data_IF_890699727014
#
_entry.id   IF_890699727014
#
_cell.length_a   1.000
_cell.length_b   1.000
_cell.length_c   1.000
_cell.angle_alpha   90.00
_cell.angle_beta   90.00
_cell.angle_gamma   90.00
#
_symmetry.space_group_name_H-M   'P 1'
#
loop_
_entity.id
_entity.type
_entity.pdbx_description
1 polymer ?
#
# COMPACT_ATOMS: atom_id res chain seq x y z
N UNK A 1 47.49 -33.53 -30.53
CA UNK A 1 45.74 -32.95 -30.22
C UNK A 1 45.80 -32.70 -29.03
N UNK A 2 44.89 -31.45 -28.71
CA UNK A 2 45.25 -30.64 -27.53
C UNK A 2 43.48 -31.31 -27.46
N UNK A 3 43.04 -31.84 -25.90
CA UNK A 3 41.47 -31.71 -25.24
C UNK A 3 41.54 -30.34 -24.73
N UNK A 4 40.51 -29.60 -25.33
CA UNK A 4 39.78 -28.24 -24.59
C UNK A 4 39.06 -28.90 -23.54
N UNK A 5 39.41 -29.21 -22.34
CA UNK A 5 38.11 -29.10 -21.31
C UNK A 5 37.74 -27.37 -20.96
N UNK A 6 36.64 -26.75 -21.60
CA UNK A 6 35.50 -26.45 -21.00
C UNK A 6 35.57 -26.47 -19.51
N UNK A 7 35.60 -25.48 -18.38
CA UNK A 7 34.80 -25.73 -17.23
C UNK A 7 33.53 -25.37 -17.34
N UNK A 8 32.40 -26.27 -16.82
CA UNK A 8 31.09 -26.01 -16.70
C UNK A 8 30.88 -24.58 -15.62
N UNK A 9 30.52 -24.02 -16.54
CA UNK A 9 30.01 -22.50 -15.66
C UNK A 9 28.60 -23.19 -14.84
N UNK A 10 29.28 -23.06 -13.23
CA UNK A 10 28.30 -22.68 -12.00
C UNK A 10 27.22 -22.14 -12.34
N UNK A 11 26.44 -23.07 -12.72
CA UNK A 11 25.52 -22.13 -12.73
C UNK A 11 24.91 -21.85 -10.81
N UNK A 12 25.28 -20.77 -10.85
CA UNK A 12 24.45 -20.18 -9.40
C UNK A 12 23.69 -20.26 -9.67
N UNK A 13 22.09 -21.08 -8.74
CA UNK A 13 20.90 -21.07 -8.50
C UNK A 13 20.52 -19.72 -8.52
N UNK A 14 20.26 -19.23 -10.06
CA UNK A 14 19.07 -18.01 -9.89
C UNK A 14 17.57 -17.84 -8.34
N UNK A 15 18.02 -17.34 -7.17
CA UNK A 15 17.59 -17.30 -6.40
C UNK A 15 16.10 -16.36 -6.86
N UNK A 16 14.88 -17.20 -7.27
CA UNK A 16 13.35 -16.57 -7.98
C UNK A 16 13.09 -16.08 -6.23
N UNK A 17 13.36 -14.76 -5.91
CA UNK A 17 13.09 -14.84 -4.67
C UNK A 17 12.54 -13.16 -4.89
N UNK A 18 11.57 -12.50 -4.30
CA UNK A 18 10.97 -11.33 -4.46
C UNK A 18 12.13 -9.96 -3.54
N UNK A 19 12.35 -10.96 -2.86
CA UNK A 19 13.86 -9.81 -1.74
C UNK A 19 14.58 -10.76 -1.53
N UNK A 20 15.72 -10.02 -1.81
CA UNK A 20 17.15 -10.44 -1.40
C UNK A 20 17.17 -10.12 0.33
N UNK A 21 16.76 -9.06 0.81
CA UNK A 21 17.22 -8.08 2.23
C UNK A 21 15.18 -7.71 2.64
N UNK A 22 15.22 -7.92 3.36
CA UNK A 22 13.61 -7.63 4.15
C UNK A 22 13.77 -6.53 5.13
N UNK A 23 14.87 -5.53 5.75
CA UNK A 23 15.16 -4.62 6.56
C UNK A 23 15.26 -3.54 6.11
N UNK A 24 13.80 -3.14 5.53
CA UNK A 24 13.85 -1.94 4.65
C UNK A 24 13.04 -0.61 5.26
N UNK A 25 13.94 1.15 5.31
CA UNK A 25 13.51 1.76 6.03
C UNK A 25 12.80 2.16 5.23
N UNK A 26 12.27 2.36 4.01
CA UNK A 26 11.76 3.37 2.79
C UNK A 26 11.32 2.51 1.87
N UNK A 27 9.89 3.21 1.70
CA UNK A 27 9.33 2.61 0.19
C UNK A 27 8.56 3.94 -0.29
N UNK A 28 9.39 4.07 -1.26
CA UNK A 28 8.98 4.76 -2.44
C UNK A 28 7.97 4.36 -3.84
N UNK A 29 6.68 4.65 -3.99
CA UNK A 29 6.03 4.11 -4.95
C UNK A 29 5.67 4.84 -5.78
N UNK A 30 6.20 5.15 -7.19
CA UNK A 30 6.28 5.89 -8.10
C UNK A 30 5.48 5.33 -8.93
N UNK A 31 4.34 6.29 -9.74
CA UNK A 31 3.40 5.93 -10.76
C UNK A 31 4.21 6.70 -11.94
N UNK A 32 4.04 5.97 -13.16
CA UNK A 32 4.59 6.57 -14.40
C UNK A 32 2.86 6.87 -15.40
N UNK A 33 3.65 8.18 -16.52
CA UNK A 33 2.82 7.93 -17.27
C UNK A 33 2.25 6.53 -17.90
N UNK A 34 3.12 6.11 -18.56
CA UNK A 34 3.34 4.43 -19.17
C UNK A 34 4.47 3.54 -19.23
N UNK A 35 4.26 2.25 -19.72
CA UNK A 35 5.78 1.76 -19.66
C UNK A 35 6.48 2.17 -20.43
N UNK A 36 6.12 2.61 -22.06
CA UNK A 36 6.80 3.46 -22.67
C UNK A 36 7.24 4.66 -22.26
N UNK A 37 6.48 5.63 -21.04
CA UNK A 37 6.87 6.73 -20.87
C UNK A 37 7.42 6.85 -19.43
N UNK A 38 8.65 6.85 -18.74
CA UNK A 38 8.78 6.81 -17.29
C UNK A 38 9.12 8.16 -16.71
N UNK A 39 7.98 8.76 -17.40
CA UNK A 39 7.87 10.52 -16.41
C UNK A 39 6.83 9.46 -15.12
N UNK A 40 7.40 10.08 -14.15
CA UNK A 40 6.44 9.94 -12.71
C UNK A 40 5.29 11.34 -12.93
N UNK A 41 4.67 10.64 -12.35
CA UNK A 41 3.37 11.48 -12.66
C UNK A 41 2.60 11.36 -10.82
N UNK A 42 2.70 10.10 -10.02
CA UNK A 42 2.21 10.50 -8.55
C UNK A 42 3.48 9.32 -8.11
N UNK A 43 3.64 10.18 -6.60
CA UNK A 43 4.77 9.28 -5.69
C UNK A 43 4.12 9.76 -4.56
N UNK A 44 4.38 8.08 -3.81
CA UNK A 44 4.21 8.20 -2.36
C UNK A 44 5.62 7.74 -1.69
N UNK A 45 6.02 8.32 -0.74
CA UNK A 45 7.03 7.98 -0.13
C UNK A 45 6.10 7.34 1.87
N UNK A 46 7.00 6.34 1.90
CA UNK A 46 6.06 5.63 3.25
C UNK A 46 7.92 5.25 4.39
N UNK A 47 7.51 5.81 5.61
CA UNK A 47 8.44 5.53 6.34
C UNK A 47 7.42 4.76 7.78
N UNK A 48 6.50 4.27 7.39
CA UNK A 48 6.60 3.67 8.69
C UNK A 48 6.75 1.90 8.59
N UNK A 49 7.45 1.59 9.59
CA UNK A 49 8.08 0.07 9.50
C UNK A 49 7.06 -0.92 9.32
N UNK A 50 5.96 -0.69 10.06
CA UNK A 50 4.76 -1.65 9.93
C UNK A 50 3.87 -1.78 8.57
N UNK A 51 3.60 -0.50 8.22
CA UNK A 51 3.36 -0.32 6.55
C UNK A 51 4.33 -1.54 5.77
N UNK A 52 5.28 -0.87 5.88
CA UNK A 52 6.73 -1.04 4.88
C UNK A 52 6.72 -3.13 5.03
N UNK A 53 6.52 -3.45 6.74
CA UNK A 53 7.03 -4.60 6.54
C UNK A 53 5.65 -5.60 6.15
N UNK A 54 4.49 -5.07 6.08
CA UNK A 54 3.13 -5.33 6.01
C UNK A 54 2.84 -5.37 4.36
N UNK A 55 3.55 -5.11 3.60
CA UNK A 55 3.96 -4.78 2.31
C UNK A 55 4.80 -5.49 1.43
N UNK A 56 5.97 -6.13 2.41
CA UNK A 56 7.07 -7.12 1.91
C UNK A 56 6.23 -8.33 2.11
N UNK A 57 5.81 -8.55 3.68
CA UNK A 57 4.88 -9.62 3.86
C UNK A 57 3.84 -10.28 2.71
N UNK A 58 3.08 -9.53 2.45
CA UNK A 58 2.02 -9.53 1.60
C UNK A 58 2.67 -9.85 -0.40
N UNK A 59 3.52 -9.16 -0.80
CA UNK A 59 4.16 -9.20 -1.75
C UNK A 59 5.03 -10.81 -2.00
N UNK A 60 5.65 -11.27 -0.69
CA UNK A 60 6.14 -12.30 -0.50
C UNK A 60 5.48 -13.38 -0.71
N UNK A 61 3.86 -13.70 -0.32
CA UNK A 61 3.31 -14.37 -0.28
C UNK A 61 2.53 -14.44 -2.28
N UNK A 62 3.07 -13.29 -2.61
CA UNK A 62 2.40 -13.66 -4.31
C UNK A 62 3.70 -14.88 -4.49
N UNK A 63 3.36 -15.82 -5.50
CA UNK A 63 4.32 -16.54 -5.84
C UNK A 63 5.06 -16.44 -7.09
N UNK A 64 6.41 -16.82 -6.78
CA UNK A 64 7.18 -16.13 -7.80
C UNK A 64 7.52 -16.46 -9.06
N UNK A 65 6.53 -17.26 -9.27
CA UNK A 65 6.16 -17.61 -10.99
C UNK A 65 5.18 -16.60 -11.65
N UNK A 66 5.54 -16.08 -12.53
CA UNK A 66 4.86 -14.92 -13.31
C UNK A 66 3.52 -16.17 -13.80
N UNK A 67 2.47 -14.99 -14.19
CA UNK A 67 1.29 -15.45 -15.06
C UNK A 67 1.93 -15.58 -16.42
N UNK A 68 1.09 -16.12 -17.31
CA UNK A 68 0.89 -16.64 -18.63
C UNK A 68 1.86 -15.13 -19.31
N UNK A 69 2.86 -16.02 -20.36
CA UNK A 69 3.35 -14.82 -21.11
C UNK A 69 2.31 -13.41 -21.44
N UNK A 70 2.33 -12.59 -20.98
CA UNK A 70 1.26 -11.23 -21.32
C UNK A 70 2.13 -10.32 -22.20
N UNK A 71 1.89 -9.80 -23.21
CA UNK A 71 2.17 -8.70 -23.69
C UNK A 71 1.28 -7.26 -23.38
N UNK A 72 2.39 -6.35 -22.99
CA UNK A 72 1.67 -4.96 -22.47
C UNK A 72 2.24 -4.09 -23.93
N UNK A 73 0.79 -3.39 -24.13
CA UNK A 73 1.50 -2.39 -25.12
C UNK A 73 1.89 -1.47 -24.29
N UNK A 74 2.42 -0.09 -25.24
CA UNK A 74 3.35 0.96 -24.71
C UNK A 74 2.62 1.89 -23.91
N UNK A 75 1.67 1.85 -23.64
CA UNK A 75 -0.04 2.89 -22.88
C UNK A 75 0.11 1.99 -21.98
N UNK A 76 0.21 1.03 -21.11
CA UNK A 76 0.13 0.30 -20.40
C UNK A 76 0.75 0.82 -19.01
N UNK A 77 -0.07 1.09 -17.96
CA UNK A 77 0.14 1.21 -15.96
C UNK A 77 1.49 1.06 -15.88
N UNK A 78 2.11 1.51 -15.50
CA UNK A 78 3.79 1.49 -14.63
C UNK A 78 3.90 1.78 -13.46
N UNK A 79 4.10 1.10 -12.15
CA UNK A 79 4.22 1.49 -10.84
C UNK A 79 5.26 1.09 -10.79
N UNK A 80 6.12 1.59 -9.71
CA UNK A 80 7.71 0.65 -9.36
C UNK A 80 7.29 0.94 -8.03
N UNK A 81 7.78 -0.11 -7.10
CA UNK A 81 8.00 -0.09 -5.82
C UNK A 81 9.16 -0.13 -5.24
N UNK A 82 9.67 1.26 -4.87
CA UNK A 82 11.33 1.22 -4.19
C UNK A 82 11.92 0.88 -3.21
N UNK A 83 12.07 -0.22 -2.70
CA UNK A 83 12.19 -0.53 -0.78
C UNK A 83 14.17 -0.18 -0.75
N UNK A 84 14.02 0.28 0.09
CA UNK A 84 15.44 1.14 0.56
C UNK A 84 16.21 0.19 2.01
N UNK A 85 16.39 -1.01 1.63
CA UNK A 85 16.96 -1.78 2.46
C UNK A 85 18.72 -2.06 2.45
N UNK A 86 19.19 -1.90 3.70
CA UNK A 86 20.34 -1.95 4.07
C UNK A 86 21.43 -1.43 2.86
N UNK A 87 21.08 -0.02 2.82
CA UNK A 87 21.74 0.90 1.65
C UNK A 87 21.23 0.54 0.16
N UNK A 88 20.87 -0.90 -0.16
CA UNK A 88 20.11 -1.05 -1.41
C UNK A 88 18.91 -1.05 -1.51
N UNK A 89 18.41 -0.44 -2.60
CA UNK A 89 17.57 -0.42 -3.66
C UNK A 89 17.04 -1.64 -4.09
N UNK A 90 15.72 -2.08 -3.58
CA UNK A 90 15.30 -3.49 -4.56
C UNK A 90 13.92 -2.71 -4.87
N UNK A 91 13.66 -3.15 -6.07
CA UNK A 91 12.62 -2.47 -7.10
C UNK A 91 11.60 -3.89 -7.49
N UNK A 92 10.24 -3.07 -6.89
CA UNK A 92 9.33 -4.33 -7.69
C UNK A 92 8.65 -3.45 -8.30
N UNK A 93 8.23 -3.83 -9.90
CA UNK A 93 7.42 -3.84 -11.03
C UNK A 93 6.34 -4.03 -10.90
N UNK A 94 5.16 -3.31 -11.24
CA UNK A 94 4.30 -3.32 -11.86
C UNK A 94 3.67 -2.91 -13.04
N UNK A 95 3.05 -3.99 -13.41
CA UNK A 95 2.44 -3.63 -15.10
C UNK A 95 1.21 -3.93 -15.52
N UNK A 96 0.43 -2.94 -15.89
CA UNK A 96 -1.51 -3.44 -16.38
C UNK A 96 -2.12 -3.63 -15.34
N UNK A 97 -1.46 -3.53 -13.64
CA UNK A 97 -2.01 -4.19 -12.50
C UNK A 97 -1.55 -5.57 -12.21
N UNK A 98 -1.18 -6.42 -12.67
CA UNK A 98 0.30 -7.28 -12.69
C UNK A 98 1.12 -6.83 -11.78
N UNK A 99 1.74 -7.74 -10.63
CA UNK A 99 3.16 -7.53 -10.05
C UNK A 99 4.02 -8.64 -11.46
N UNK A 100 5.15 -7.89 -12.05
CA UNK A 100 6.38 -8.29 -12.67
C UNK A 100 7.17 -9.42 -11.45
N UNK A 101 7.21 -10.83 -12.00
CA UNK A 101 7.11 -11.28 -10.75
C UNK A 101 8.79 -11.91 -10.86
N UNK A 102 9.77 -12.66 -10.26
CA UNK A 102 11.41 -13.20 -10.76
C UNK A 102 11.61 -13.80 -11.46
N UNK A 103 10.45 -14.95 -11.12
CA UNK A 103 10.50 -16.20 -12.32
C UNK A 103 9.85 -15.89 -14.10
N UNK A 104 10.37 -16.78 -14.83
CA UNK A 104 9.74 -16.56 -16.29
C UNK A 104 8.69 -18.23 -15.99
N UNK A 105 8.67 -19.20 -14.56
CA UNK A 105 7.77 -19.97 -14.31
C UNK A 105 6.11 -19.25 -14.93
N UNK A 106 5.66 -20.48 -15.44
CA UNK A 106 3.83 -20.11 -15.36
C UNK A 106 2.90 -20.43 -14.29
N UNK A 107 2.60 -19.65 -13.77
CA UNK A 107 1.06 -19.99 -12.66
C UNK A 107 -0.01 -19.21 -13.40
N UNK A 108 -1.06 -20.22 -12.89
CA UNK A 108 -1.99 -19.82 -13.46
C UNK A 108 -3.52 -19.31 -12.77
N UNK A 109 -2.97 -19.02 -11.28
CA UNK A 109 -3.98 -18.64 -10.43
C UNK A 109 -3.29 -17.07 -10.10
N UNK A 110 -4.36 -16.00 -10.51
CA UNK A 110 -4.23 -14.51 -9.73
C UNK A 110 -4.58 -15.15 -8.50
N UNK A 111 -3.81 -14.56 -7.25
CA UNK A 111 -3.97 -14.40 -6.14
C UNK A 111 -4.86 -13.23 -5.71
N UNK A 112 -5.99 -13.48 -5.08
CA UNK A 112 -6.17 -12.52 -3.93
C UNK A 112 -5.83 -11.65 -3.60
N UNK A 113 -4.41 -12.10 -2.92
CA UNK A 113 -3.65 -10.94 -2.45
C UNK A 113 -2.77 -10.01 -3.26
N UNK A 114 -2.71 -10.31 -4.55
CA UNK A 114 -2.01 -9.72 -5.83
C UNK A 114 -3.03 -9.06 -5.54
N UNK A 115 -4.59 -8.75 -6.16
CA UNK A 115 -5.72 -8.00 -6.56
C UNK A 115 -5.71 -6.99 -5.42
N UNK A 116 -5.72 -7.18 -4.06
CA UNK A 116 -5.69 -6.30 -3.06
C UNK A 116 -4.75 -5.70 -3.03
N UNK A 117 -3.39 -5.89 -3.06
CA UNK A 117 -2.16 -5.37 -2.75
C UNK A 117 -2.40 -4.13 -4.18
N UNK A 118 -2.74 -4.60 -5.18
CA UNK A 118 -2.82 -3.70 -6.02
C UNK A 118 -3.78 -2.24 -5.71
N UNK A 119 -4.63 -2.42 -5.24
CA UNK A 119 -6.25 -2.22 -4.96
C UNK A 119 -5.76 -1.11 -3.98
N UNK A 120 -4.58 -1.56 -3.12
CA UNK A 120 -4.08 -0.80 -1.43
C UNK A 120 -3.03 0.23 -2.05
N UNK A 121 -2.44 -0.11 -3.05
CA UNK A 121 -1.42 0.37 -3.67
C UNK A 121 -1.85 2.29 -4.75
N UNK A 122 -2.88 1.54 -5.17
CA UNK A 122 -3.42 2.34 -6.39
C UNK A 122 -4.41 3.54 -5.45
N UNK A 123 -4.71 3.54 -4.35
CA UNK A 123 -5.91 4.11 -3.22
C UNK A 123 -4.93 4.98 -2.57
N UNK A 124 -3.16 4.22 -2.59
CA UNK A 124 -2.12 5.29 -1.67
C UNK A 124 -1.87 6.54 -2.62
N UNK A 125 -1.88 5.84 -4.23
CA UNK A 125 -1.29 6.61 -4.57
C UNK A 125 -2.08 8.01 -5.49
N UNK A 126 -3.81 7.37 -5.50
CA UNK A 126 -4.60 8.18 -6.17
C UNK A 126 -6.01 7.79 -4.55
N UNK A 127 -5.85 8.53 -4.03
CA UNK A 127 -6.87 8.36 -2.89
C UNK A 127 -8.22 9.01 -3.54
N UNK A 128 -9.50 8.85 -3.60
CA UNK A 128 -10.63 9.52 -3.40
C UNK A 128 -11.91 8.63 -2.63
N UNK A 129 -12.76 9.43 -2.99
CA UNK A 129 -13.87 9.25 -2.36
C UNK A 129 -14.59 7.88 -2.58
N UNK A 130 -15.03 7.26 -1.66
CA UNK A 130 -15.84 6.14 -2.11
C UNK A 130 -14.35 4.67 -2.04
N UNK A 131 -13.08 5.21 -2.06
CA UNK A 131 -12.22 4.05 -2.06
C UNK A 131 -12.05 3.32 -0.87
N UNK A 132 -10.79 2.38 -0.80
CA UNK A 132 -11.17 1.78 0.85
C UNK A 132 -9.66 1.97 0.80
N UNK A 133 -9.34 2.62 1.35
CA UNK A 133 -7.74 3.22 1.75
C UNK A 133 -6.87 2.85 3.02
N UNK A 134 -5.50 2.04 3.05
CA UNK A 134 -4.98 1.43 4.12
C UNK A 134 -4.93 2.40 5.04
N UNK A 135 -4.48 2.55 6.17
CA UNK A 135 -3.98 3.09 7.37
C UNK A 135 -2.42 3.36 7.27
N UNK A 136 -2.16 4.22 6.79
CA UNK A 136 -0.23 4.35 6.89
C UNK A 136 -0.12 5.52 7.69
N UNK A 137 0.82 5.65 8.81
CA UNK A 137 1.17 6.41 9.86
C UNK A 137 2.07 7.59 9.20
N UNK A 138 1.55 8.68 9.37
CA UNK A 138 2.45 10.12 9.14
C UNK A 138 1.89 10.40 7.62
N UNK A 139 1.31 9.59 6.78
CA UNK A 139 1.46 9.78 5.54
C UNK A 139 0.46 10.75 5.32
N UNK A 140 0.34 11.67 4.22
CA UNK A 140 -0.23 13.13 3.75
C UNK A 140 -1.54 12.24 2.94
N UNK A 141 -2.30 12.12 2.91
CA UNK A 141 -3.19 11.34 1.37
C UNK A 141 -4.14 12.59 1.03
N UNK A 142 -3.35 13.22 -0.15
CA UNK A 142 -3.84 14.51 -0.81
C UNK A 142 -5.56 14.30 -1.73
N UNK A 143 -6.75 14.73 -0.81
CA UNK A 143 -7.95 14.91 -1.40
C UNK A 143 -7.89 16.53 -2.48
N UNK A 144 -8.84 16.05 -3.52
CA UNK A 144 -8.78 17.78 -3.93
C UNK A 144 -9.55 19.18 -3.46
N UNK A 145 -9.98 19.43 -1.73
CA UNK A 145 -10.04 20.13 -1.40
C UNK A 145 -9.34 20.26 -0.15
N UNK A 146 -8.97 19.06 0.33
CA UNK A 146 -8.39 18.70 1.96
C UNK A 146 -7.21 17.34 1.99
N UNK A 147 -6.51 17.34 2.65
CA UNK A 147 -5.30 16.10 2.79
C UNK A 147 -6.00 15.55 4.53
N UNK A 148 -6.07 14.48 4.47
CA UNK A 148 -6.24 13.66 5.86
C UNK A 148 -4.94 12.56 5.87
N UNK A 149 -4.77 12.94 7.28
CA UNK A 149 -3.28 12.35 7.65
C UNK A 149 -3.75 11.15 9.11
N UNK A 150 -3.27 9.61 8.67
CA UNK A 150 -3.38 8.81 10.03
C UNK A 150 -2.14 9.03 10.62
N UNK A 151 -2.58 9.83 12.22
CA UNK A 151 -1.33 9.95 13.27
C UNK A 151 -0.95 8.45 13.76
N UNK A 152 -1.61 7.57 13.77
CA UNK A 152 -1.19 6.31 14.60
C UNK A 152 -2.52 5.98 15.33
N UNK A 153 -2.43 5.22 16.09
CA UNK A 153 -3.78 4.55 17.74
C UNK A 153 -3.02 4.64 18.83
N UNK A 154 -3.77 4.34 19.84
CA UNK A 154 -3.36 4.58 21.31
C UNK A 154 -3.88 3.56 21.39
N UNK A 155 -4.01 2.96 22.49
CA UNK A 155 -4.17 2.07 23.26
C UNK A 155 -4.99 2.27 24.41
N UNK A 156 -5.80 1.97 25.28
CA UNK A 156 -6.39 2.62 26.67
C UNK A 156 -6.99 1.76 27.36
N UNK A 157 -6.29 1.24 28.31
CA UNK A 157 -7.42 0.08 29.16
C UNK A 157 -7.65 0.68 30.50
N UNK A 158 -9.37 1.04 30.88
CA UNK A 158 -9.50 1.56 31.80
C UNK A 158 -9.88 0.48 32.92
N UNK A 159 -9.62 0.99 33.98
CA UNK A 159 -9.78 0.12 35.19
C UNK A 159 -11.13 -0.16 35.74
N UNK A 160 -11.46 -1.61 36.25
CA UNK A 160 -10.64 -2.86 36.19
C UNK A 160 -10.59 -3.35 35.00
N UNK A 161 -9.73 -3.38 34.87
CA UNK A 161 -9.24 -4.05 32.73
C UNK A 161 -10.11 -4.82 32.49
N UNK A 162 -11.39 -4.69 32.31
CA UNK A 162 -12.02 -5.58 31.54
C UNK A 162 -12.63 -5.16 29.93
N UNK A 163 -12.17 -3.91 29.61
CA UNK A 163 -12.47 -3.44 28.52
C UNK A 163 -11.26 -2.43 27.86
N UNK A 164 -10.88 -2.58 26.77
CA UNK A 164 -9.58 -2.28 26.04
C UNK A 164 -9.73 -1.44 24.83
N UNK A 165 -9.98 -0.35 24.45
CA UNK A 165 -9.99 1.30 23.83
C UNK A 165 -9.12 1.02 22.75
N UNK A 166 -9.40 0.96 21.55
CA UNK A 166 -8.11 1.98 20.50
C UNK A 166 -8.75 2.83 20.01
N UNK A 167 -7.80 3.99 20.10
CA UNK A 167 -8.42 5.40 20.01
C UNK A 167 -7.44 5.50 18.45
N UNK A 168 -8.20 5.61 17.36
CA UNK A 168 -7.34 6.34 15.83
C UNK A 168 -7.39 7.24 15.77
N UNK A 169 -6.83 8.11 15.44
CA UNK A 169 -6.13 9.73 15.29
C UNK A 169 -6.32 10.09 13.80
N UNK A 170 -7.09 10.67 13.76
CA UNK A 170 -6.42 11.54 12.12
C UNK A 170 -6.29 13.22 12.06
N UNK A 171 -5.69 13.23 11.26
CA UNK A 171 -5.04 14.96 11.05
C UNK A 171 -5.78 15.25 9.66
N UNK A 172 -6.70 16.42 9.86
CA UNK A 172 -7.76 16.80 8.30
C UNK A 172 -7.22 18.56 7.99
N UNK A 173 -6.77 18.61 6.90
CA UNK A 173 -5.95 20.01 6.55
C UNK A 173 -6.64 20.19 5.41
N UNK A 174 -7.61 21.78 5.57
CA UNK A 174 -8.29 22.04 4.41
C UNK A 174 -7.34 23.33 3.65
N UNK A 175 -7.41 23.22 2.62
CA UNK A 175 -6.94 24.12 1.77
C UNK A 175 -6.78 25.43 2.51
N UNK A 176 -6.21 26.46 3.14
CA UNK A 176 -6.53 27.32 3.55
C UNK A 176 -7.30 27.59 4.73
N UNK A 177 -7.48 26.43 5.77
CA UNK A 177 -8.34 25.98 6.76
C UNK A 177 -7.52 25.94 7.81
N UNK A 178 -7.54 25.57 9.20
CA UNK A 178 -7.11 25.21 10.51
C UNK A 178 -7.32 23.68 10.00
N UNK A 179 -6.36 23.63 10.95
CA UNK A 179 -5.89 21.85 11.19
C UNK A 179 -6.97 21.16 11.72
N UNK A 180 -7.78 20.02 11.68
CA UNK A 180 -8.76 19.62 12.17
C UNK A 180 -8.16 18.26 12.84
N UNK A 181 -8.35 17.86 14.14
CA UNK A 181 -7.64 16.35 14.69
C UNK A 181 -9.63 15.71 15.15
N UNK A 182 -9.27 14.61 14.46
CA UNK A 182 -10.39 13.71 14.79
C UNK A 182 -9.68 12.12 15.70
N UNK A 183 -10.69 11.81 16.38
CA UNK A 183 -10.12 10.96 17.28
C UNK A 183 -11.47 9.94 17.30
N UNK A 184 -10.77 8.79 17.01
CA UNK A 184 -12.32 7.98 16.68
C UNK A 184 -11.92 6.39 17.58
N UNK A 185 -12.97 6.61 18.56
CA UNK A 185 -12.79 5.71 19.86
C UNK A 185 -13.66 4.04 19.17
N UNK A 186 -12.81 2.98 19.10
CA UNK A 186 -13.13 1.69 18.65
C UNK A 186 -12.94 0.62 19.90
N UNK A 187 -13.68 0.55 20.34
CA UNK A 187 -13.86 -0.80 21.25
C UNK A 187 -15.09 -2.12 21.17
N UNK A 188 -15.56 -2.30 22.82
CA UNK A 188 -17.19 -3.32 22.64
C UNK A 188 -18.03 -3.12 21.36
N UNK A 189 -18.11 -1.57 21.03
CA UNK A 189 -19.23 -1.50 19.79
C UNK A 189 -18.44 -0.73 18.43
N UNK A 190 -18.85 -1.22 17.40
CA UNK A 190 -18.13 -0.24 16.51
C UNK A 190 -18.47 1.66 16.47
N UNK A 191 -17.15 1.88 15.77
CA UNK A 191 -17.07 3.31 16.12
C UNK A 191 -18.22 4.15 15.00
N UNK A 192 -19.26 5.00 15.18
CA UNK A 192 -20.45 5.71 14.35
C UNK A 192 -19.25 6.23 13.48
N UNK A 193 -20.06 6.47 11.77
CA UNK A 193 -19.35 7.20 11.11
C UNK A 193 -19.04 8.73 11.70
N UNK A 194 -18.04 8.91 11.36
CA UNK A 194 -17.36 10.48 11.53
C UNK A 194 -17.77 11.65 10.69
N UNK A 195 -18.77 12.35 10.96
CA UNK A 195 -18.92 14.17 9.85
C UNK A 195 -18.39 14.91 10.62
N UNK A 196 -17.56 15.26 9.12
CA UNK A 196 -16.60 16.48 9.32
C UNK A 196 -16.99 17.54 8.08
N UNK A 197 -16.48 18.54 8.49
CA UNK A 197 -16.87 19.91 7.38
C UNK A 197 -15.54 20.91 6.74
N UNK A 198 -15.53 20.08 5.72
CA UNK A 198 -14.46 20.77 4.77
C UNK A 198 -14.93 22.11 4.08
N UNK A 199 -14.70 22.94 3.88
CA UNK A 199 -15.29 23.86 3.00
C UNK A 199 -16.62 24.44 2.73
N UNK A 200 -17.72 23.83 4.00
CA UNK A 200 -19.05 23.60 3.70
C UNK A 200 -19.73 22.59 3.37
N UNK A 201 -18.56 21.30 2.78
CA UNK A 201 -19.13 20.96 2.39
C UNK A 201 -19.03 19.45 3.65
N UNK A 202 -20.32 18.37 3.98
CA UNK A 202 -20.15 17.47 4.58
C UNK A 202 -19.62 16.19 4.04
N UNK A 203 -18.54 15.78 4.80
CA UNK A 203 -17.90 14.46 4.63
C UNK A 203 -17.91 13.30 5.79
N UNK A 204 -17.90 12.22 5.72
CA UNK A 204 -17.92 11.39 6.63
C UNK A 204 -16.76 10.28 6.30
N UNK A 205 -16.44 10.29 7.58
CA UNK A 205 -14.87 9.04 7.35
C UNK A 205 -15.46 8.23 8.42
N UNK A 206 -15.47 6.99 7.49
CA UNK A 206 -15.61 5.51 7.99
C UNK A 206 -14.75 4.70 8.57
N UNK A 207 -14.39 4.02 9.19
CA UNK A 207 -13.35 3.16 9.92
C UNK A 207 -13.26 2.09 10.81
N UNK A 208 -14.94 1.68 10.39
CA UNK A 208 -14.89 0.28 11.14
C UNK A 208 -15.45 -0.80 9.74
N UNK A 209 -16.93 -0.20 8.90
CA UNK A 209 -17.22 -0.78 7.94
C UNK A 209 -17.56 0.09 6.85
N UNK A 210 -17.76 0.05 5.38
CA UNK A 210 -17.65 0.89 4.17
C UNK A 210 -19.43 0.69 4.13
N UNK A 211 -19.63 2.11 3.14
CA UNK A 211 -21.10 2.55 3.02
C UNK A 211 -21.75 0.67 2.20
N UNK A 212 -20.72 -0.17 1.94
CA UNK A 212 -21.49 -1.02 1.78
C UNK A 212 -21.16 -2.74 2.62
N UNK A 213 -21.24 -2.66 3.56
CA UNK A 213 -20.78 -3.15 4.84
C UNK A 213 -19.62 -4.42 4.57
N UNK A 214 -18.52 -3.82 3.92
CA UNK A 214 -17.66 -4.51 3.96
C UNK A 214 -16.52 -4.11 4.84
N UNK A 215 -15.89 -5.27 6.06
CA UNK A 215 -14.87 -4.55 6.66
C UNK A 215 -13.86 -3.71 6.81
N UNK A 216 -13.62 -2.39 7.36
CA UNK A 216 -12.43 -1.57 7.25
C UNK A 216 -11.69 -1.82 8.13
N UNK A 217 -11.98 -2.15 9.77
CA UNK A 217 -11.26 -2.62 11.24
C UNK A 217 -10.57 -3.54 11.49
N UNK A 218 -8.94 -3.18 11.45
CA UNK A 218 -8.61 -1.96 11.75
C UNK A 218 -7.62 -1.63 11.06
N UNK A 219 -7.43 -1.82 9.39
CA UNK A 219 -6.26 -1.34 8.72
C UNK A 219 -6.69 -0.35 7.83
N UNK A 220 -8.09 0.20 7.59
CA UNK A 220 -8.58 0.84 6.53
C UNK A 220 -9.37 1.81 6.69
N UNK A 221 -9.83 3.01 6.07
CA UNK A 221 -10.31 3.76 6.21
C UNK A 221 -10.95 3.91 5.06
N UNK A 222 -12.34 5.00 4.78
CA UNK A 222 -12.87 5.55 3.74
C UNK A 222 -13.51 6.50 3.59
N UNK A 223 -13.60 7.36 3.16
CA UNK A 223 -14.30 8.82 2.74
C UNK A 223 -15.34 8.79 1.95
N UNK A 224 -16.68 9.64 2.35
CA UNK A 224 -17.68 9.33 1.38
C UNK A 224 -18.25 10.83 1.57
N UNK A 225 -19.08 10.96 0.48
CA UNK A 225 -19.66 12.65 0.33
C UNK A 225 -21.32 12.37 0.39
#
# INVERSE_FOLDING_TARGET
>A
MALSTFPLAKDHPVKNVWFEHTDCKLLNINKFKSISDHRITHTVTISDSNTINNFIARISAIPTDGDMMISFGPNAEAIDLEFDCENKIQTIEIYGKGFKTPSTGFNSDKSEIEETLYQDIDALLMPDFNKIIPKVKGLVLPFKDFSITYMGSDFKDYSPKTTSFKIDHFLITGHGQKEQRIQIRSGQLPPPPQEIEINRKRITLLTYETKDSHRLYPHYFQMIR
#
